data_IF_888415432977
#
_entry.id   IF_888415432977
#
_cell.length_a   1.000
_cell.length_b   1.000
_cell.length_c   1.000
_cell.angle_alpha   90.00
_cell.angle_beta   90.00
_cell.angle_gamma   90.00
#
_symmetry.space_group_name_H-M   'P 1'
#
loop_
_entity.id
_entity.type
_entity.pdbx_description
1 polymer ?
#
# COMPACT_ATOMS: atom_id res chain seq x y z
N UNK A 1 20.77 30.49 -46.65
CA UNK A 1 20.53 30.56 -45.38
C UNK A 1 19.13 29.42 -44.71
N UNK A 2 20.27 28.86 -44.25
CA UNK A 2 19.18 27.18 -43.60
C UNK A 2 18.03 27.11 -42.83
N UNK A 3 16.81 26.73 -42.72
CA UNK A 3 16.28 26.30 -41.98
C UNK A 3 16.40 25.03 -41.71
N UNK A 4 16.75 25.15 -40.21
CA UNK A 4 16.80 24.22 -39.01
C UNK A 4 16.52 24.16 -38.00
N UNK A 5 15.90 23.04 -37.66
CA UNK A 5 14.87 22.56 -36.38
C UNK A 5 13.85 23.05 -35.52
N UNK A 6 12.75 23.38 -35.75
CA UNK A 6 11.76 23.26 -34.60
C UNK A 6 11.92 21.82 -33.90
N UNK A 7 12.52 21.69 -32.74
CA UNK A 7 12.34 20.53 -32.13
C UNK A 7 10.90 20.38 -31.76
N UNK A 8 10.26 19.60 -31.96
CA UNK A 8 9.03 18.72 -31.52
C UNK A 8 9.25 17.56 -30.31
N UNK A 9 8.62 17.85 -29.28
CA UNK A 9 7.62 16.86 -28.66
C UNK A 9 9.20 16.65 -26.79
N UNK A 10 8.42 17.26 -25.99
CA UNK A 10 7.24 16.83 -25.44
C UNK A 10 7.21 16.49 -23.48
N UNK A 11 6.70 17.57 -22.98
CA UNK A 11 6.85 17.38 -21.07
C UNK A 11 8.10 17.39 -20.57
N UNK A 12 8.53 18.83 -20.13
CA UNK A 12 9.81 19.01 -19.28
C UNK A 12 9.66 18.09 -18.34
N UNK A 13 10.26 17.35 -17.35
CA UNK A 13 10.30 16.87 -15.97
C UNK A 13 8.97 17.31 -15.56
N UNK A 14 8.62 16.16 -14.44
CA UNK A 14 7.75 16.37 -13.58
C UNK A 14 7.68 17.94 -11.93
N UNK A 15 7.79 19.14 -12.60
CA UNK A 15 8.68 19.71 -11.77
C UNK A 15 8.31 20.31 -10.52
N UNK A 16 7.22 19.38 -10.03
CA UNK A 16 6.94 19.28 -8.49
C UNK A 16 7.86 18.35 -7.43
N UNK A 17 8.70 19.23 -7.05
CA UNK A 17 10.11 18.82 -5.98
C UNK A 17 11.03 18.90 -6.19
N UNK A 18 11.44 19.67 -7.23
CA UNK A 18 13.16 20.18 -7.80
C UNK A 18 14.09 21.16 -6.60
N UNK A 19 12.35 21.10 -5.60
CA UNK A 19 13.74 21.83 -4.22
C UNK A 19 13.73 21.26 -3.76
N UNK A 20 13.75 19.68 -3.99
CA UNK A 20 14.11 18.59 -2.75
C UNK A 20 15.55 17.85 -3.07
N UNK A 21 15.83 18.33 -4.57
CA UNK A 21 17.58 18.13 -4.68
C UNK A 21 17.59 18.76 -6.06
N UNK A 22 19.08 19.22 -5.47
CA UNK A 22 19.67 20.41 -6.99
C UNK A 22 20.48 18.95 -8.09
N UNK A 23 21.05 18.09 -7.76
CA UNK A 23 21.59 16.82 -8.13
C UNK A 23 20.87 15.41 -8.60
N UNK A 24 19.61 15.21 -8.33
CA UNK A 24 19.26 14.01 -8.67
C UNK A 24 17.10 14.24 -8.76
N UNK A 25 17.30 14.94 -9.94
CA UNK A 25 16.07 15.35 -10.14
C UNK A 25 15.22 14.16 -10.65
N UNK A 26 15.08 12.98 -10.88
CA UNK A 26 14.96 11.69 -11.43
C UNK A 26 14.27 10.74 -10.36
N UNK A 27 15.29 11.66 -8.76
CA UNK A 27 14.47 10.60 -7.72
C UNK A 27 13.12 11.52 -7.01
N UNK A 28 13.36 12.78 -7.01
CA UNK A 28 12.57 13.67 -6.96
C UNK A 28 11.17 13.34 -7.87
N UNK A 29 11.47 13.29 -8.57
CA UNK A 29 10.48 12.79 -9.44
C UNK A 29 9.45 11.78 -9.19
N UNK A 30 10.59 10.25 -9.44
CA UNK A 30 10.09 9.17 -8.20
C UNK A 30 8.95 9.42 -7.08
N UNK A 31 9.72 10.41 -6.31
CA UNK A 31 9.22 10.25 -5.02
C UNK A 31 7.92 11.04 -5.31
N UNK A 32 7.70 11.94 -6.12
CA UNK A 32 6.36 12.47 -6.41
C UNK A 32 5.40 11.62 -6.95
N UNK A 33 5.94 10.53 -7.92
CA UNK A 33 4.98 9.89 -7.97
C UNK A 33 4.51 8.77 -6.86
N UNK A 34 5.71 8.09 -6.34
CA UNK A 34 5.10 7.46 -5.31
C UNK A 34 4.20 8.55 -4.16
N UNK A 35 4.19 9.32 -3.91
CA UNK A 35 3.25 10.36 -3.12
C UNK A 35 1.63 10.15 -3.79
N UNK A 36 1.11 10.63 -5.28
CA UNK A 36 0.65 10.65 -5.84
C UNK A 36 -0.21 9.00 -6.07
N UNK A 37 0.33 8.23 -6.18
CA UNK A 37 0.12 6.76 -6.48
C UNK A 37 -0.24 6.37 -4.92
N UNK A 38 0.38 6.60 -3.78
CA UNK A 38 -0.15 6.61 -2.59
C UNK A 38 -1.18 6.70 -1.99
N UNK A 39 -1.61 8.14 -1.88
CA UNK A 39 -2.76 8.83 -1.86
C UNK A 39 -4.26 8.23 -2.85
N UNK A 40 -3.48 7.82 -4.32
CA UNK A 40 -5.08 7.13 -5.05
C UNK A 40 -4.87 5.84 -4.48
N UNK A 41 -4.34 4.39 -4.29
CA UNK A 41 -3.84 3.53 -4.16
C UNK A 41 -4.55 3.93 -2.72
N UNK A 42 -4.35 4.32 -1.45
CA UNK A 42 -5.15 4.14 -0.54
C UNK A 42 -6.73 4.79 -0.50
N UNK A 43 -7.08 6.16 -1.71
CA UNK A 43 -8.50 6.29 -1.74
C UNK A 43 -9.21 4.64 -2.39
N UNK A 44 -8.83 4.19 -3.44
CA UNK A 44 -9.09 2.89 -4.22
C UNK A 44 -9.53 1.41 -3.22
N UNK A 45 -8.64 1.41 -2.10
CA UNK A 45 -9.04 0.56 -1.11
C UNK A 45 -10.02 0.38 -0.50
N UNK A 46 -9.71 1.87 0.73
CA UNK A 46 -11.24 2.22 1.42
C UNK A 46 -12.77 1.99 0.01
N UNK A 47 -12.60 2.63 -1.09
CA UNK A 47 -13.62 2.51 -2.25
C UNK A 47 -14.24 1.31 -1.92
N UNK A 48 -13.25 0.17 -1.98
CA UNK A 48 -13.42 -1.05 -2.62
C UNK A 48 -14.04 -1.54 -0.98
N UNK A 49 -13.62 -1.25 0.09
CA UNK A 49 -13.95 -2.10 1.40
C UNK A 49 -15.33 -1.02 1.71
N UNK A 50 -15.94 -0.08 1.40
CA UNK A 50 -17.20 0.65 1.12
C UNK A 50 -17.83 0.14 0.49
N UNK A 51 -17.69 -0.41 -1.20
CA UNK A 51 -18.77 -1.15 -1.37
C UNK A 51 -18.88 -2.95 -0.66
N UNK A 52 -18.16 -2.80 -0.15
CA UNK A 52 -18.42 -4.61 0.45
C UNK A 52 -19.52 -4.09 2.04
N UNK A 53 -19.35 -3.12 2.08
CA UNK A 53 -20.40 -2.83 3.14
C UNK A 53 -19.61 -1.86 4.22
N UNK A 54 -18.53 -1.66 4.70
CA UNK A 54 -17.67 -1.37 5.67
C UNK A 54 -16.46 -0.22 5.33
N UNK A 55 -17.71 1.13 5.08
CA UNK A 55 -17.42 2.57 4.82
C UNK A 55 -16.37 3.23 6.19
N UNK A 56 -16.54 2.43 7.34
CA UNK A 56 -15.57 3.17 8.74
C UNK A 56 -14.44 2.76 8.39
N UNK A 57 -13.66 1.76 7.66
CA UNK A 57 -12.59 1.47 7.67
C UNK A 57 -11.42 2.46 6.87
N UNK A 58 -10.41 2.70 7.42
CA UNK A 58 -9.53 3.90 6.79
C UNK A 58 -8.37 2.17 5.85
N UNK A 59 -7.75 2.84 5.56
CA UNK A 59 -6.52 1.95 4.69
C UNK A 59 -5.64 1.12 5.78
N UNK A 60 -5.59 1.83 6.70
CA UNK A 60 -4.75 1.09 7.67
C UNK A 60 -5.54 -0.19 7.90
N UNK A 61 -7.10 0.00 8.61
CA UNK A 61 -7.67 -1.07 9.16
C UNK A 61 -7.54 -2.38 8.01
N UNK A 62 -8.17 -1.78 6.59
CA UNK A 62 -8.03 -2.77 5.28
C UNK A 62 -6.85 -3.46 4.88
N UNK A 63 -5.46 -3.53 5.54
CA UNK A 63 -4.32 -3.72 5.32
C UNK A 63 -3.86 -4.58 6.74
N UNK A 64 -4.32 -4.03 7.43
CA UNK A 64 -4.50 -5.19 8.93
C UNK A 64 -5.27 -6.09 8.51
N UNK A 65 -6.81 -6.20 8.07
CA UNK A 65 -7.27 -7.28 8.16
C UNK A 65 -6.90 -8.16 6.81
N UNK A 66 -6.36 -7.48 5.78
CA UNK A 66 -5.83 -8.42 4.80
C UNK A 66 -4.47 -9.17 5.18
N UNK A 67 -3.91 -8.77 6.32
CA UNK A 67 -2.57 -9.12 6.84
C UNK A 67 -2.75 -10.62 7.35
N UNK A 68 -3.68 -10.04 8.52
CA UNK A 68 -4.24 -11.50 9.16
C UNK A 68 -4.73 -12.52 8.57
N UNK A 69 -5.92 -12.25 7.48
CA UNK A 69 -6.57 -13.04 6.79
C UNK A 69 -5.52 -14.04 5.90
N UNK A 70 -4.20 -13.29 5.40
CA UNK A 70 -3.47 -14.18 4.54
C UNK A 70 -2.81 -15.36 5.39
N UNK A 71 -2.87 -16.48 4.52
CA UNK A 71 -2.29 -17.93 5.03
C UNK A 71 -3.12 -18.45 6.05
N UNK A 72 -4.59 -18.20 6.44
CA UNK A 72 -5.29 -18.62 7.48
C UNK A 72 -4.79 -19.15 8.95
N UNK A 73 -3.63 -18.47 9.16
CA UNK A 73 -2.84 -18.24 10.56
C UNK A 73 -3.21 -17.37 11.70
N UNK A 74 -3.65 -17.90 12.87
CA UNK A 74 -3.49 -16.79 13.85
C UNK A 74 -1.91 -15.82 14.28
N UNK A 75 -2.40 -15.01 13.79
CA UNK A 75 -1.12 -14.01 13.68
C UNK A 75 -1.13 -12.77 15.29
N UNK A 76 0.19 -12.32 15.83
CA UNK A 76 0.57 -11.34 16.88
C UNK A 76 0.65 -9.91 16.07
N UNK A 77 0.52 -9.14 16.86
CA UNK A 77 0.64 -7.60 16.84
C UNK A 77 2.23 -7.37 16.11
N UNK A 78 2.92 -8.05 16.89
CA UNK A 78 4.38 -7.98 16.36
C UNK A 78 4.40 -8.16 15.17
N UNK A 79 4.14 -9.33 14.67
CA UNK A 79 4.13 -9.63 13.41
C UNK A 79 3.07 -8.83 12.46
N UNK A 80 2.51 -8.48 12.97
CA UNK A 80 1.23 -7.52 11.93
C UNK A 80 2.31 -6.48 11.16
N UNK A 81 2.72 -5.94 12.51
CA UNK A 81 3.75 -4.57 11.92
C UNK A 81 4.64 -4.78 11.43
N UNK A 82 6.26 -6.38 11.62
CA UNK A 82 6.52 -6.29 10.82
C UNK A 82 5.97 -6.70 9.40
N UNK A 83 5.51 -7.34 8.87
CA UNK A 83 4.81 -7.58 7.63
C UNK A 83 4.09 -6.37 6.88
N UNK A 84 4.00 -5.48 7.51
CA UNK A 84 3.26 -4.31 6.76
C UNK A 84 4.85 -2.75 7.07
N UNK A 85 5.76 -3.31 7.54
CA UNK A 85 6.88 -2.33 7.97
C UNK A 85 5.97 -1.34 8.81
N UNK A 86 5.24 -1.55 9.76
CA UNK A 86 4.71 -0.22 10.66
C UNK A 86 5.66 0.14 11.82
N UNK A 87 6.13 0.93 12.44
CA UNK A 87 6.56 0.96 13.35
C UNK A 87 5.87 1.55 14.72
N UNK A 88 4.65 2.49 14.57
CA UNK A 88 3.91 2.63 15.76
C UNK A 88 3.04 2.02 15.61
N UNK A 89 2.82 0.78 16.31
CA UNK A 89 2.48 -0.45 17.07
C UNK A 89 0.69 0.08 17.33
N UNK A 90 0.73 0.78 17.75
CA UNK A 90 -0.49 1.60 18.43
C UNK A 90 -1.40 1.72 17.56
N UNK A 91 -1.24 2.25 16.62
CA UNK A 91 -1.97 2.50 15.25
C UNK A 91 -2.53 1.02 14.98
N UNK A 92 -2.06 -0.26 14.68
CA UNK A 92 -1.67 -1.66 14.47
C UNK A 92 -2.71 -1.96 15.39
N UNK A 93 -2.44 -2.25 16.89
CA UNK A 93 -3.53 -1.71 17.83
C UNK A 93 -5.20 -1.26 17.78
N UNK A 94 -5.28 -0.40 17.40
CA UNK A 94 -6.26 0.42 17.49
C UNK A 94 -6.95 -0.25 16.27
N UNK A 95 -6.73 -0.54 15.17
CA UNK A 95 -7.42 -1.28 13.79
C UNK A 95 -7.61 -2.93 14.03
N UNK A 96 -6.64 -3.69 14.88
CA UNK A 96 -7.41 -5.13 15.69
C UNK A 96 -8.27 -4.53 16.35
N UNK A 97 -8.26 -3.64 17.07
CA UNK A 97 -9.66 -3.82 18.04
C UNK A 97 -11.19 -3.34 17.49
N UNK A 98 -10.57 -2.20 16.50
CA UNK A 98 -11.82 -2.00 15.29
C UNK A 98 -12.29 -3.23 14.85
N UNK A 99 -11.65 -3.78 13.83
CA UNK A 99 -11.54 -5.00 13.11
C UNK A 99 -12.62 -6.08 13.89
N UNK A 100 -11.93 -6.33 15.54
CA UNK A 100 -12.60 -7.09 15.93
C UNK A 100 -14.12 -7.04 16.95
N UNK A 101 -14.22 -5.07 17.13
CA UNK A 101 -15.48 -4.83 17.16
C UNK A 101 -16.80 -5.27 16.22
N UNK A 102 -16.25 -4.68 15.10
CA UNK A 102 -17.05 -5.40 14.24
C UNK A 102 -16.93 -6.73 13.24
N UNK A 103 -16.61 -7.55 14.29
CA UNK A 103 -16.76 -9.52 14.25
C UNK A 103 -15.98 -9.96 13.00
N UNK A 104 -15.24 -9.27 12.67
CA UNK A 104 -14.23 -9.31 10.94
C UNK A 104 -12.94 -10.28 11.56
N UNK A 105 -12.49 -9.87 12.82
CA UNK A 105 -11.41 -10.71 13.47
C UNK A 105 -12.32 -11.31 15.13
N UNK A 106 -11.58 -12.42 15.27
CA UNK A 106 -11.45 -13.08 16.40
C UNK A 106 -9.84 -12.67 17.18
N UNK A 107 -10.01 -12.32 18.44
CA UNK A 107 -8.82 -12.59 19.11
C UNK A 107 -8.89 -13.73 20.22
N UNK A 108 -7.72 -14.11 20.87
CA UNK A 108 -7.40 -15.38 21.52
C UNK A 108 -6.52 -15.09 22.56
N UNK A 109 -6.29 -15.14 23.87
CA UNK A 109 -5.58 -14.74 24.62
C UNK A 109 -4.31 -16.35 24.98
N UNK A 110 -3.01 -16.67 24.39
CA UNK A 110 -2.26 -17.02 24.73
C UNK A 110 -0.54 -16.77 25.62
N UNK A 111 -0.67 -17.02 26.75
CA UNK A 111 -0.61 -16.51 28.05
C UNK A 111 -0.54 -15.07 28.00
N UNK A 112 1.04 -14.32 27.66
CA UNK A 112 0.75 -12.84 27.94
C UNK A 112 0.46 -12.61 26.45
N UNK A 113 0.37 -13.29 25.47
CA UNK A 113 0.04 -13.15 23.74
C UNK A 113 -1.15 -12.68 23.26
N UNK A 114 -1.40 -11.93 22.80
CA UNK A 114 -2.81 -12.04 22.03
C UNK A 114 -3.08 -12.34 20.18
N UNK A 115 -3.44 -13.46 19.75
CA UNK A 115 -3.54 -13.83 18.54
C UNK A 115 -4.93 -13.07 17.74
N UNK A 116 -4.66 -12.94 16.71
CA UNK A 116 -5.68 -12.48 16.10
C UNK A 116 -6.10 -13.37 14.56
N UNK A 117 -7.58 -13.96 14.05
CA UNK A 117 -7.82 -14.84 12.79
C UNK A 117 -8.85 -13.97 12.28
N UNK A 118 -9.09 -14.11 11.39
CA UNK A 118 -10.18 -13.66 10.44
C UNK A 118 -11.00 -14.81 10.65
N UNK A 119 -12.70 -13.90 11.29
CA UNK A 119 -13.67 -14.66 11.19
C UNK A 119 -14.31 -14.98 9.60
N UNK A 120 -15.21 -16.25 10.22
CA UNK A 120 -15.95 -16.62 8.59
C UNK A 120 -16.47 -14.98 7.81
N UNK A 121 -17.13 -13.69 8.43
CA UNK A 121 -17.32 -12.60 7.85
C UNK A 121 -16.04 -12.01 7.31
N UNK A 122 -15.24 -11.60 8.30
CA UNK A 122 -14.19 -11.28 7.86
C UNK A 122 -13.11 -12.29 6.31
N UNK A 123 -13.73 -13.42 6.19
CA UNK A 123 -12.98 -14.03 5.00
C UNK A 123 -13.96 -13.42 3.62
N UNK A 124 -15.19 -13.49 4.23
CA UNK A 124 -16.13 -13.24 3.14
C UNK A 124 -15.90 -11.86 2.82
N UNK A 125 -15.73 -10.83 3.77
CA UNK A 125 -15.28 -10.03 3.40
C UNK A 125 -14.33 -9.28 2.52
N UNK A 126 -12.98 -10.48 3.12
CA UNK A 126 -11.33 -9.95 1.59
C UNK A 126 -12.13 -10.74 0.40
N UNK A 127 -12.76 -11.86 0.13
CA UNK A 127 -13.97 -12.52 -0.93
C UNK A 127 -14.50 -11.25 -1.87
N UNK A 128 -15.03 -10.63 -1.70
CA UNK A 128 -15.86 -9.83 -1.70
C UNK A 128 -15.13 -8.19 -2.53
N UNK A 129 -14.44 -7.95 -2.11
CA UNK A 129 -13.41 -7.12 -1.71
C UNK A 129 -12.28 -7.55 -3.25
N UNK A 130 -11.95 -8.85 -3.02
CA UNK A 130 -11.34 -9.49 -4.32
C UNK A 130 -12.48 -9.35 -5.80
N UNK A 131 -13.40 -9.60 -5.41
CA UNK A 131 -14.12 -9.62 -6.46
C UNK A 131 -14.18 -7.95 -6.99
N UNK A 132 -14.63 -6.85 -6.30
CA UNK A 132 -14.86 -5.88 -6.56
C UNK A 132 -13.22 -5.84 -7.32
N UNK A 133 -12.26 -5.91 -6.56
CA UNK A 133 -10.89 -5.32 -7.59
C UNK A 133 -10.35 -6.45 -8.81
N UNK A 134 -11.00 -7.24 -8.87
CA UNK A 134 -10.81 -8.30 -10.27
C UNK A 134 -11.55 -7.39 -11.09
N UNK A 135 -13.37 -7.12 -10.99
CA UNK A 135 -14.00 -6.61 -12.21
C UNK A 135 -13.52 -5.21 -12.25
N UNK A 136 -12.71 -4.50 -11.44
CA UNK A 136 -13.16 -2.95 -11.62
C UNK A 136 -11.66 -2.45 -12.06
N UNK A 137 -10.29 -3.59 -11.71
CA UNK A 137 -9.29 -2.45 -11.50
C UNK A 137 -8.39 -3.60 -12.40
N UNK A 138 -8.53 -5.17 -12.18
CA UNK A 138 -7.85 -6.41 -12.93
C UNK A 138 -8.30 -5.74 -14.16
N UNK A 139 -9.43 -5.98 -14.88
CA UNK A 139 -9.58 -6.48 -16.38
C UNK A 139 -9.19 -4.70 -16.64
N UNK A 140 -9.29 -3.40 -16.22
CA UNK A 140 -8.85 -1.99 -16.66
C UNK A 140 -7.28 -2.35 -16.83
N UNK A 141 -6.73 -2.62 -16.17
CA UNK A 141 -5.12 -2.83 -16.29
C UNK A 141 -4.88 -3.90 -17.85
N UNK A 142 -5.31 -4.91 -17.98
CA UNK A 142 -5.43 -5.93 -19.08
C UNK A 142 -5.73 -5.40 -20.53
N UNK A 143 -7.13 -4.09 -20.32
CA UNK A 143 -7.34 -3.13 -21.38
C UNK A 143 -5.92 -2.45 -21.82
N UNK A 144 -5.28 -1.54 -20.79
CA UNK A 144 -4.45 -0.68 -20.72
C UNK A 144 -3.00 -0.94 -21.42
N UNK A 145 -2.59 -2.23 -21.67
CA UNK A 145 -1.81 -2.98 -21.94
C UNK A 145 -0.68 -3.06 -21.35
N UNK A 146 -0.54 -3.09 -19.79
CA UNK A 146 0.18 -3.24 -19.16
C UNK A 146 0.64 -4.56 -19.03
N UNK A 147 1.80 -5.23 -18.76
CA UNK A 147 2.08 -6.49 -19.31
C UNK A 147 2.00 -6.78 -17.22
N UNK A 148 2.19 -8.43 -17.16
CA UNK A 148 2.53 -8.40 -16.06
C UNK A 148 3.77 -8.51 -15.07
N UNK A 149 4.66 -8.77 -16.53
CA UNK A 149 6.20 -8.83 -15.91
C UNK A 149 6.60 -6.96 -16.05
N UNK A 150 6.48 -5.96 -16.58
CA UNK A 150 6.66 -4.72 -16.35
C UNK A 150 5.75 -4.38 -14.58
N UNK A 151 4.33 -4.99 -14.15
CA UNK A 151 3.85 -5.08 -13.05
C UNK A 151 4.80 -5.35 -12.03
N UNK A 152 5.52 -6.84 -12.54
CA UNK A 152 6.38 -7.19 -11.33
C UNK A 152 7.26 -6.64 -11.27
N UNK A 153 7.86 -5.76 -12.23
CA UNK A 153 9.44 -4.89 -12.14
C UNK A 153 9.14 -3.86 -11.21
N UNK A 154 8.17 -3.35 -11.81
CA UNK A 154 7.87 -2.19 -10.60
C UNK A 154 7.83 -2.49 -9.17
N UNK A 155 6.83 -3.74 -9.06
CA UNK A 155 6.57 -4.09 -7.72
C UNK A 155 8.32 -4.31 -6.89
N UNK A 156 9.43 -5.13 -7.59
CA UNK A 156 10.22 -4.90 -7.04
C UNK A 156 11.02 -3.94 -7.00
N UNK A 157 10.87 -2.96 -7.79
CA UNK A 157 11.68 -1.88 -7.73
C UNK A 157 11.05 -0.75 -6.39
N UNK A 158 9.67 -0.59 -6.12
CA UNK A 158 9.19 -0.51 -4.96
C UNK A 158 9.60 -0.56 -3.32
N UNK A 159 10.17 -2.21 -3.53
CA UNK A 159 10.36 -3.03 -2.30
C UNK A 159 11.75 -2.69 -2.04
N UNK A 160 12.75 -2.64 -3.39
CA UNK A 160 14.04 -1.92 -3.40
C UNK A 160 14.15 -0.98 -2.93
N UNK A 161 13.58 0.13 -3.04
CA UNK A 161 13.03 1.66 -2.57
C UNK A 161 12.63 1.92 -1.46
N UNK A 162 12.13 1.08 -0.57
CA UNK A 162 11.46 0.75 0.69
C UNK A 162 12.73 0.72 1.83
N UNK A 163 13.56 -0.32 1.19
CA UNK A 163 14.39 -0.65 1.93
C UNK A 163 15.60 0.39 2.06
N UNK A 164 15.88 0.96 0.93
CA UNK A 164 16.37 1.78 0.77
C UNK A 164 16.32 3.32 1.58
N UNK A 165 14.88 3.18 1.64
CA UNK A 165 14.48 5.05 2.81
C UNK A 165 14.84 4.13 3.88
N UNK A 166 14.41 2.84 4.56
CA UNK A 166 14.48 2.43 6.11
C UNK A 166 15.86 2.35 6.23
N UNK A 167 16.86 2.72 5.52
CA UNK A 167 18.59 2.77 5.65
C UNK A 167 18.74 4.09 5.75
N UNK A 168 18.33 4.53 5.08
CA UNK A 168 18.43 6.02 5.18
C UNK A 168 17.72 6.90 6.07
N UNK A 169 16.78 6.33 6.49
CA UNK A 169 15.91 7.13 7.63
C UNK A 169 16.76 6.78 9.24
N UNK A 170 17.20 5.55 9.35
CA UNK A 170 18.58 4.79 10.47
C UNK A 170 19.75 5.79 10.64
N UNK A 171 20.25 6.09 9.01
CA UNK A 171 21.22 6.87 8.86
C UNK A 171 20.81 8.73 9.47
N UNK A 172 19.95 8.88 8.85
CA UNK A 172 19.85 10.42 9.58
C UNK A 172 19.46 10.70 11.34
N UNK A 173 18.34 9.35 11.45
CA UNK A 173 18.32 9.22 12.84
C UNK A 173 19.96 9.20 14.22
N UNK A 174 20.89 8.75 13.30
CA UNK A 174 22.46 8.99 13.99
C UNK A 174 23.47 10.16 13.55
N UNK A 175 23.06 10.88 13.09
CA UNK A 175 23.12 12.40 12.96
C UNK A 175 22.67 13.67 13.99
#
# INVERSE_FOLDING_TARGET
>A
MPLTHLKKDGLGPIVSSEHLSRKAKELSEFEFGLIIAGHAFNRWMVRCMTAVGFSELNSLDILVLHSVNHRERAKRLADICLVLNIEDSHTVSYALKKLTKLELLSNQKQGKETFFKTTELGQTTCMQYAEIREACLVESLASLGIAPEDMHQIAASLRAMSGLYDQAARSAASL
#
